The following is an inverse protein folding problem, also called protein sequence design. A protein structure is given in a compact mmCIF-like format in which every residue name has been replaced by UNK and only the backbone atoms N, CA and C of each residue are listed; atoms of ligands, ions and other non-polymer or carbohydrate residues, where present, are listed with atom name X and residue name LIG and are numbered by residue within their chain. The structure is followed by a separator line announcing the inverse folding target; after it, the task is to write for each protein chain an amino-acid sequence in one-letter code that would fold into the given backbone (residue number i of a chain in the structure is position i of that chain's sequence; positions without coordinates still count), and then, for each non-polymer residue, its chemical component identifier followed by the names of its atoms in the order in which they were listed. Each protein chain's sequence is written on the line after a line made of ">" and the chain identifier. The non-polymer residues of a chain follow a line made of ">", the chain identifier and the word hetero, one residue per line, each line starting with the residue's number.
data_IF_781985529548
#
_entry.id   IF_781985529548
#
_cell.length_a   1.000
_cell.length_b   1.000
_cell.length_c   1.000
_cell.angle_alpha   90.00
_cell.angle_beta   90.00
_cell.angle_gamma   90.00
#
_symmetry.space_group_name_H-M   'P 1'
#
loop_
_entity.id
_entity.type
_entity.pdbx_description
1 polymer ?
#
# COMPACT_ATOMS: atom_id res chain seq x y z
N UNK A 1 15.54 -2.31 29.11
CA UNK A 1 15.43 -2.41 27.99
C UNK A 1 15.86 -1.16 26.94
N UNK A 2 16.86 -1.38 26.20
CA UNK A 2 17.30 -0.59 24.94
C UNK A 2 17.03 0.00 24.27
N UNK A 3 16.65 1.40 24.23
CA UNK A 3 15.86 2.30 22.88
C UNK A 3 15.75 1.27 21.88
N UNK A 4 16.51 0.95 20.92
CA UNK A 4 17.00 0.19 20.02
C UNK A 4 16.32 -1.49 19.28
N UNK A 5 15.97 -1.94 21.02
CA UNK A 5 15.43 -2.96 20.78
C UNK A 5 14.10 -2.45 20.66
N UNK A 6 13.75 -1.39 21.87
CA UNK A 6 11.89 -1.04 21.62
C UNK A 6 11.66 -0.79 19.98
N UNK A 7 12.49 -0.13 19.48
CA UNK A 7 12.55 0.45 18.12
C UNK A 7 12.25 -1.00 16.81
N UNK A 8 13.08 -1.63 17.23
CA UNK A 8 13.21 -2.70 16.27
C UNK A 8 12.23 -3.91 16.56
N UNK A 9 11.44 -3.95 17.59
CA UNK A 9 10.62 -4.98 18.09
C UNK A 9 9.00 -4.36 17.51
N UNK A 10 9.04 -3.10 17.64
CA UNK A 10 7.83 -1.79 16.67
C UNK A 10 7.69 -2.28 15.26
N UNK A 11 9.30 -2.11 14.74
CA UNK A 11 9.36 -2.11 13.35
C UNK A 11 8.89 -3.59 12.70
N UNK A 12 9.03 -4.59 13.61
CA UNK A 12 9.02 -5.73 13.12
C UNK A 12 7.09 -6.05 13.41
N UNK A 13 6.66 -5.51 14.60
CA UNK A 13 5.10 -5.63 14.51
C UNK A 13 4.07 -4.64 13.40
N UNK A 14 4.77 -3.98 13.15
CA UNK A 14 4.19 -3.11 12.01
C UNK A 14 4.28 -3.93 10.61
N UNK A 15 5.47 -4.14 10.32
CA UNK A 15 5.73 -5.23 9.27
C UNK A 15 4.84 -6.45 9.24
N UNK A 16 4.45 -6.81 10.29
CA UNK A 16 3.47 -7.92 10.04
C UNK A 16 2.27 -7.14 10.13
N UNK A 17 1.87 -6.06 10.68
CA UNK A 17 0.41 -5.64 10.65
C UNK A 17 0.30 -4.84 9.13
N UNK A 18 1.40 -4.93 8.08
CA UNK A 18 1.19 -4.12 7.08
C UNK A 18 1.32 -5.62 5.95
N UNK A 19 1.76 -6.51 6.31
CA UNK A 19 1.17 -7.69 5.62
C UNK A 19 -0.18 -8.25 5.77
N UNK A 20 -0.50 -8.46 6.85
CA UNK A 20 -2.22 -8.32 6.95
C UNK A 20 -2.77 -7.83 6.39
N UNK A 21 -2.73 -6.12 6.62
CA UNK A 21 -3.22 -4.79 6.00
C UNK A 21 -3.38 -5.23 3.95
N UNK A 22 -2.30 -5.80 3.36
CA UNK A 22 -2.64 -5.87 1.94
C UNK A 22 -2.90 -7.32 1.79
N UNK A 23 -2.85 -8.50 2.49
CA UNK A 23 -3.25 -9.84 2.30
C UNK A 23 -4.48 -9.47 3.05
N UNK A 24 -4.91 -9.59 3.92
CA UNK A 24 -6.56 -9.29 4.55
C UNK A 24 -7.30 -8.26 3.75
N UNK A 25 -7.06 -7.22 3.26
CA UNK A 25 -7.83 -6.12 2.42
C UNK A 25 -7.94 -6.82 0.82
N UNK A 26 -6.72 -7.53 0.01
CA UNK A 26 -6.93 -8.53 -1.06
C UNK A 26 -7.93 -8.86 -0.85
N UNK A 27 -7.49 -10.40 0.10
CA UNK A 27 -8.85 -11.20 0.24
C UNK A 27 -10.22 -10.68 0.28
N UNK A 28 -10.35 -9.24 0.68
CA UNK A 28 -11.69 -8.91 0.73
C UNK A 28 -12.26 -8.59 -0.80
N UNK A 29 -11.07 -7.54 -1.30
CA UNK A 29 -11.54 -6.17 -2.47
C UNK A 29 -11.62 -7.94 -4.14
N UNK A 30 -10.51 -8.51 -3.72
CA UNK A 30 -10.06 -8.80 -4.95
C UNK A 30 -10.60 -9.77 -5.61
N UNK A 31 -11.72 -10.72 -5.30
CA UNK A 31 -12.39 -11.80 -5.31
C UNK A 31 -13.20 -10.73 -6.10
N UNK A 32 -14.17 -9.61 -5.61
CA UNK A 32 -15.32 -8.65 -6.48
C UNK A 32 -14.38 -8.01 -7.78
N UNK A 33 -13.11 -6.86 -7.52
CA UNK A 33 -12.27 -6.72 -8.64
C UNK A 33 -12.33 -7.79 -9.82
N UNK A 34 -11.93 -8.98 -9.80
CA UNK A 34 -12.00 -9.97 -10.34
C UNK A 34 -12.54 -10.47 -11.62
N UNK A 35 -13.91 -10.57 -11.16
CA UNK A 35 -15.21 -11.13 -11.55
C UNK A 35 -15.44 -10.61 -13.04
N UNK A 36 -15.95 -11.30 -13.64
CA UNK A 36 -16.70 -11.39 -14.93
C UNK A 36 -17.37 -10.13 -15.39
N UNK A 37 -18.15 -10.03 -14.28
CA UNK A 37 -19.30 -8.99 -13.80
C UNK A 37 -19.34 -7.83 -12.76
N UNK A 38 -18.38 -7.91 -12.67
CA UNK A 38 -17.48 -6.92 -11.81
C UNK A 38 -18.73 -5.60 -11.59
N UNK A 39 -18.48 -4.65 -12.87
CA UNK A 39 -19.69 -3.55 -12.37
C UNK A 39 -21.26 -3.55 -11.98
N UNK A 40 -21.71 -5.36 -12.00
CA UNK A 40 -23.05 -5.43 -11.59
C UNK A 40 -22.97 -5.69 -10.35
N UNK A 41 -21.68 -6.35 -9.80
CA UNK A 41 -21.58 -6.61 -8.02
C UNK A 41 -21.31 -5.68 -7.03
N UNK A 42 -20.43 -4.52 -7.66
CA UNK A 42 -19.85 -3.29 -6.47
C UNK A 42 -21.35 -3.03 -5.73
N UNK A 43 -22.28 -3.02 -6.07
CA UNK A 43 -23.36 -2.24 -5.61
C UNK A 43 -23.81 -3.57 -4.09
N UNK A 44 -23.68 -4.58 -4.79
CA UNK A 44 -23.73 -5.77 -3.50
C UNK A 44 -22.97 -6.22 -2.25
N UNK A 45 -21.80 -5.96 -3.14
CA UNK A 45 -20.35 -6.46 -2.35
C UNK A 45 -19.74 -5.05 -1.80
N UNK A 46 -20.55 -3.82 -1.78
CA UNK A 46 -20.24 -2.80 -1.28
C UNK A 46 -19.24 -2.63 -0.10
N UNK A 47 -20.01 -3.15 1.22
CA UNK A 47 -19.55 -2.86 2.25
C UNK A 47 -18.16 -3.86 2.50
N UNK A 48 -18.10 -4.72 1.82
CA UNK A 48 -16.99 -5.58 1.58
C UNK A 48 -15.48 -5.06 0.68
N UNK A 49 -15.61 -4.30 -0.42
CA UNK A 49 -15.05 -3.49 -1.10
C UNK A 49 -14.29 -2.51 -0.28
N UNK A 50 -15.25 -1.54 0.91
CA UNK A 50 -14.66 -0.21 1.37
C UNK A 50 -13.88 -1.02 2.47
N UNK A 51 -14.36 -2.39 3.38
CA UNK A 51 -13.60 -2.86 4.20
C UNK A 51 -12.08 -3.43 3.97
N UNK A 52 -12.58 -3.84 2.90
CA UNK A 52 -11.03 -4.14 1.79
C UNK A 52 -9.88 -2.97 1.77
N UNK A 53 -10.70 -1.79 0.85
CA UNK A 53 -9.53 -0.98 0.58
C UNK A 53 -9.30 -0.22 1.68
N UNK A 54 -10.01 -0.07 2.95
CA UNK A 54 -9.57 0.24 4.22
C UNK A 54 -8.81 0.03 5.00
N UNK A 55 -8.69 -1.38 5.53
CA UNK A 55 -7.97 -2.34 5.74
C UNK A 55 -6.49 -2.06 4.86
N UNK A 56 -6.50 -1.81 3.84
CA UNK A 56 -4.97 -1.42 2.72
C UNK A 56 -5.25 -0.66 3.49
N UNK A 57 -5.28 1.40 3.21
CA UNK A 57 -5.19 2.08 3.83
C UNK A 57 -4.89 2.10 5.14
N UNK A 58 -5.39 1.76 6.18
CA UNK A 58 -5.37 1.92 7.31
C UNK A 58 -3.98 0.58 8.16
N UNK A 59 -4.54 -0.22 7.32
CA UNK A 59 -3.11 -1.10 8.45
C UNK A 59 -1.90 -1.21 7.63
N UNK A 60 -1.81 -1.46 6.02
CA UNK A 60 -0.59 -1.32 5.34
C UNK A 60 0.30 -0.03 5.47
N UNK A 61 -0.99 1.28 4.92
CA UNK A 61 -0.05 2.40 4.05
C UNK A 61 0.31 2.68 5.35
N UNK A 62 -0.44 3.14 6.74
CA UNK A 62 0.35 3.68 7.71
C UNK A 62 1.60 2.68 8.60
N UNK A 63 1.57 1.46 8.37
CA UNK A 63 2.49 0.56 9.00
C UNK A 63 3.76 0.32 8.11
N UNK A 64 3.46 1.07 6.85
CA UNK A 64 4.86 1.18 5.78
C UNK A 64 5.11 2.55 6.03
N UNK A 65 4.60 3.58 6.50
CA UNK A 65 4.97 5.46 7.09
C UNK A 65 5.79 4.93 8.43
N UNK A 66 5.16 4.44 9.26
CA UNK A 66 5.22 4.21 10.73
C UNK A 66 7.03 3.35 10.58
N UNK A 67 7.08 2.38 9.96
CA UNK A 67 8.61 1.87 9.45
C UNK A 67 9.30 2.82 9.40
N UNK A 68 8.96 3.33 8.02
CA UNK A 68 9.98 4.64 7.70
C UNK A 68 10.62 5.45 8.75
N UNK A 69 9.44 5.90 9.73
CA UNK A 69 9.48 7.03 10.62
C UNK A 69 10.72 6.59 11.76
N UNK A 70 10.07 5.25 12.31
CA UNK A 70 11.09 4.90 13.37
C UNK A 70 12.60 3.82 12.69
N UNK A 71 12.94 3.85 11.52
CA UNK A 71 13.59 3.31 11.20
C UNK A 71 15.06 4.59 11.33
N UNK A 72 14.38 5.72 10.13
CA UNK A 72 15.10 6.70 10.29
C UNK A 72 15.94 6.67 11.59
N UNK A 73 15.16 7.10 12.99
CA UNK A 73 15.83 7.17 14.52
C UNK A 73 16.95 6.22 14.15
N UNK A 74 17.31 4.89 13.79
CA UNK A 74 18.38 4.45 13.83
C UNK A 74 19.38 4.82 12.64
N UNK A 75 18.90 4.49 11.23
CA UNK A 75 19.93 4.62 9.98
C UNK A 75 20.57 6.39 10.41
N UNK A 76 19.60 7.16 11.08
CA UNK A 76 20.51 8.62 11.02
C UNK A 76 21.68 8.64 12.02
N UNK A 77 21.83 7.63 12.95
CA UNK A 77 23.28 7.76 13.48
C UNK A 77 24.23 7.18 12.80
N UNK A 78 23.85 6.57 11.75
CA UNK A 78 24.60 5.89 10.74
C UNK A 78 25.21 7.01 9.68
N UNK A 79 24.40 7.17 8.83
CA UNK A 79 23.94 7.85 7.67
C UNK A 79 22.88 8.73 7.58
N UNK A 80 22.86 10.47 8.11
CA UNK A 80 21.78 11.38 8.27
C UNK A 80 20.95 10.86 6.65
N UNK A 81 22.15 11.27 5.36
CA UNK A 81 21.73 11.58 4.26
C UNK A 81 21.34 10.45 3.65
N UNK A 82 21.61 9.26 4.09
CA UNK A 82 20.91 7.75 3.46
C UNK A 82 19.08 7.51 4.40
N UNK A 83 19.47 8.06 5.57
CA UNK A 83 18.45 7.69 6.37
C UNK A 83 17.06 8.40 5.86
N UNK A 84 17.47 9.80 5.61
CA UNK A 84 16.39 10.66 4.64
C UNK A 84 16.17 10.17 3.44
N UNK A 85 16.76 9.96 2.70
CA UNK A 85 16.53 9.20 1.58
C UNK A 85 15.57 8.30 1.44
N UNK A 86 16.08 6.99 2.55
CA UNK A 86 14.96 6.62 2.62
C UNK A 86 13.41 6.45 3.41
N UNK A 87 13.68 7.72 4.20
CA UNK A 87 12.46 8.04 4.34
C UNK A 87 11.47 8.74 3.26
N UNK A 88 12.49 9.79 2.53
CA UNK A 88 11.71 10.28 1.58
C UNK A 88 10.77 9.29 0.49
N UNK A 89 12.02 8.04 0.03
CA UNK A 89 10.95 7.11 -0.45
C UNK A 89 10.12 6.52 -0.53
N UNK A 90 9.92 6.05 1.37
CA UNK A 90 9.05 5.70 2.13
C UNK A 90 7.59 6.55 1.64
N UNK A 91 7.93 7.98 2.10
CA UNK A 91 6.70 8.65 2.04
C UNK A 91 6.23 8.61 0.43
N UNK A 92 7.00 8.55 -0.50
CA UNK A 92 6.63 8.26 -1.84
C UNK A 92 5.94 7.20 -2.12
N UNK A 93 6.41 5.72 -1.92
CA UNK A 93 5.85 4.25 -1.94
C UNK A 93 4.10 5.23 -1.19
N UNK A 94 4.19 5.24 0.16
CA UNK A 94 2.84 5.24 0.92
C UNK A 94 2.27 6.06 0.06
N UNK A 95 2.29 7.42 -0.88
CA UNK A 95 1.64 8.33 -1.69
C UNK A 95 0.99 7.64 -2.79
N UNK A 96 1.75 6.99 -3.74
CA UNK A 96 1.41 6.43 -4.45
C UNK A 96 0.80 4.55 -4.07
N UNK A 97 0.52 4.06 -2.86
CA UNK A 97 -0.29 2.89 -2.47
C UNK A 97 -1.84 3.68 -2.31
N UNK A 98 -1.79 4.78 -1.44
CA UNK A 98 -3.00 5.94 -1.31
C UNK A 98 -3.74 6.32 -2.62
N UNK A 99 -2.83 6.63 -3.65
CA UNK A 99 -3.46 7.37 -5.08
C UNK A 99 -3.76 5.95 -5.49
N UNK A 100 -3.62 4.68 -5.31
CA UNK A 100 -3.96 3.26 -6.20
C UNK A 100 -5.14 3.24 -5.90
N UNK A 101 -5.92 3.23 -5.10
CA UNK A 101 -7.31 3.05 -4.20
C UNK A 101 -8.23 4.01 -4.83
N UNK A 102 -8.01 5.15 -5.27
CA UNK A 102 -8.94 6.38 -5.84
C UNK A 102 -9.43 6.34 -6.24
N UNK A 103 -9.04 5.31 -7.40
CA UNK A 103 -9.91 5.00 -8.64
C UNK A 103 -11.22 3.58 -8.14
N UNK A 104 -10.59 2.86 -7.18
CA UNK A 104 -11.91 2.13 -6.93
C UNK A 104 -12.73 2.72 -5.91
N UNK A 105 -12.51 3.48 -5.18
CA UNK A 105 -13.15 4.34 -4.31
C UNK A 105 -14.29 4.88 -5.34
N UNK A 106 -13.99 5.88 -6.29
CA UNK A 106 -14.46 6.67 -7.49
C UNK A 106 -15.72 5.66 -8.23
N UNK A 107 -15.15 4.26 -8.05
CA UNK A 107 -16.23 3.52 -8.66
C UNK A 107 -17.42 3.04 -8.13
N UNK A 108 -17.21 3.42 -6.44
CA UNK A 108 -18.24 3.18 -5.58
C UNK A 108 -18.98 3.92 -5.40
N UNK A 109 -18.69 5.10 -5.74
CA UNK A 109 -19.22 6.61 -6.09
C UNK A 109 -20.14 6.07 -7.03
N UNK A 110 -19.80 6.14 -8.41
CA UNK A 110 -20.02 6.11 -9.70
C UNK A 110 -21.52 4.99 -10.16
N UNK A 111 -21.07 3.60 -9.32
CA UNK A 111 -21.90 2.42 -9.18
C UNK A 111 -23.35 3.09 -8.27
N UNK A 112 -23.42 3.61 -7.37
CA UNK A 112 -24.74 4.44 -6.66
C UNK A 112 -25.16 5.14 -7.96
N UNK A 113 -24.89 6.15 -8.63
CA UNK A 113 -25.52 6.84 -9.71
C UNK A 113 -26.07 5.82 -10.84
N UNK A 114 -25.66 5.32 -10.87
CA UNK A 114 -25.85 4.42 -12.05
C UNK A 114 -27.42 3.63 -11.41
N UNK A 115 -27.43 3.32 -10.40
CA UNK A 115 -28.71 2.66 -9.98
C UNK A 115 -29.70 3.34 -9.75
N UNK A 116 -29.67 4.51 -9.24
CA UNK A 116 -30.66 5.38 -8.91
C UNK A 116 -31.06 5.93 -10.05
N UNK A 117 -30.57 6.91 -10.91
CA UNK A 117 -30.62 7.70 -12.42
C UNK A 117 -30.74 6.70 -13.22
N UNK A 118 -30.30 5.86 -13.76
CA UNK A 118 -30.30 4.87 -15.12
C UNK A 118 -29.01 5.33 -15.86
N UNK A 119 -28.14 6.69 -15.14
CA UNK A 119 -27.83 7.33 -15.98
C UNK A 119 -26.21 6.82 -16.69
N UNK A 120 -25.81 5.82 -16.59
CA UNK A 120 -24.53 5.43 -16.60
C UNK A 120 -25.20 4.00 -17.50
N UNK A 121 -24.69 4.14 -18.94
CA UNK A 121 -24.76 3.14 -19.64
C UNK A 121 -24.05 2.04 -19.13
N UNK A 122 -24.41 0.88 -19.44
CA UNK A 122 -23.38 -0.61 -18.61
C UNK A 122 -21.89 -0.29 -19.53
N UNK A 123 -21.71 -0.36 -20.45
CA UNK A 123 -20.61 0.18 -21.23
C UNK A 123 -19.50 1.12 -20.90
N UNK A 124 -20.43 1.95 -20.57
CA UNK A 124 -19.40 2.82 -20.31
C UNK A 124 -19.47 2.66 -19.20
N UNK A 125 -19.64 2.25 -18.03
CA UNK A 125 -20.10 2.24 -16.52
C UNK A 125 -18.10 0.80 -16.42
N UNK A 126 -18.60 -0.06 -17.64
CA UNK A 126 -17.63 -1.21 -17.57
C UNK A 126 -15.68 -0.91 -18.00
N UNK A 127 -16.27 0.34 -18.95
CA UNK A 127 -14.79 0.94 -19.07
C UNK A 127 -14.14 1.82 -17.97
N UNK A 128 -14.87 2.51 -17.09
CA UNK A 128 -14.14 3.26 -15.91
C UNK A 128 -13.64 2.02 -15.30
N UNK A 129 -14.64 1.12 -15.00
CA UNK A 129 -13.98 -0.02 -14.58
C UNK A 129 -12.79 -0.31 -14.79
N UNK A 130 -12.50 -0.80 -16.00
CA UNK A 130 -11.36 -1.15 -16.75
C UNK A 130 -9.98 -0.17 -16.43
N UNK A 131 -10.42 1.02 -16.73
CA UNK A 131 -9.52 2.28 -16.64
C UNK A 131 -8.97 2.27 -15.04
N UNK A 132 -10.26 2.46 -13.92
CA UNK A 132 -9.45 2.37 -12.63
C UNK A 132 -8.57 1.04 -12.36
N UNK A 133 -9.03 -0.43 -12.32
CA UNK A 133 -7.89 -1.26 -12.44
C UNK A 133 -6.80 -1.18 -13.33
N UNK A 134 -6.44 -0.63 -14.47
CA UNK A 134 -5.50 -0.27 -15.34
C UNK A 134 -4.25 0.84 -14.31
N UNK A 135 -5.20 1.67 -13.95
CA UNK A 135 -4.15 2.49 -13.16
C UNK A 135 -3.97 1.90 -12.02
N UNK A 136 -4.53 1.23 -10.98
CA UNK A 136 -4.08 0.49 -9.75
C UNK A 136 -2.82 -0.16 -10.44
N UNK A 137 -3.19 -0.82 -11.60
CA UNK A 137 -2.05 -2.14 -11.84
C UNK A 137 -0.37 -1.35 -12.43
N UNK A 138 -0.72 -0.44 -13.00
CA UNK A 138 0.41 0.83 -13.56
C UNK A 138 1.16 1.71 -12.10
N UNK A 139 0.10 1.84 -11.54
CA UNK A 139 0.83 2.53 -9.98
C UNK A 139 1.39 1.75 -8.87
N UNK A 140 0.88 0.18 -9.05
CA UNK A 140 1.35 -0.85 -8.48
C UNK A 140 3.27 -0.82 -9.21
N UNK A 141 3.20 -0.92 -10.08
CA UNK A 141 4.10 -0.90 -11.09
C UNK A 141 5.35 -0.42 -10.59
N UNK A 142 5.07 1.26 -10.63
CA UNK A 142 5.57 2.31 -10.20
C UNK A 142 6.34 2.07 -8.83
N UNK A 143 5.36 1.79 -7.33
CA UNK A 143 5.93 1.51 -6.54
C UNK A 143 6.64 0.78 -6.40
N UNK A 144 6.39 -0.46 -7.12
CA UNK A 144 7.36 -1.66 -6.69
C UNK A 144 8.67 -0.86 -6.90
N UNK A 145 9.40 0.03 -8.09
CA UNK A 145 10.55 0.64 -8.33
C UNK A 145 10.85 1.56 -6.91
N UNK A 146 10.01 2.08 -6.36
CA UNK A 146 10.22 3.05 -5.05
C UNK A 146 10.62 2.16 -4.16
N UNK A 147 9.98 0.48 -3.80
CA UNK A 147 10.32 0.09 -2.75
C UNK A 147 11.90 -0.83 -3.21
N UNK A 148 12.33 -1.24 -4.27
CA UNK A 148 13.34 -1.89 -4.49
C UNK A 148 14.81 -0.57 -4.60
N UNK A 149 14.34 0.82 -4.41
CA UNK A 149 14.93 1.85 -4.55
C UNK A 149 15.04 2.01 -2.70
N UNK A 150 13.83 1.95 -1.97
CA UNK A 150 14.42 2.15 -0.58
C UNK A 150 14.96 1.20 0.02
N UNK A 151 14.54 -0.19 -0.98
CA UNK A 151 15.63 -1.79 0.05
C UNK A 151 16.85 -1.64 -0.05
N UNK A 152 17.42 -0.61 -1.31
CA UNK A 152 18.73 -0.97 -1.93
C UNK A 152 19.00 0.20 -0.82
N UNK A 153 18.80 1.31 0.14
CA UNK A 153 19.12 2.34 0.98
C UNK A 153 19.35 1.67 1.94
N UNK A 154 18.29 0.69 2.15
CA UNK A 154 17.95 0.14 4.24
C UNK A 154 19.18 -0.82 3.51
N UNK A 155 19.04 -1.64 2.64
CA UNK A 155 20.11 -3.15 2.96
C UNK A 155 21.86 -2.05 3.08
N UNK A 156 22.22 -1.51 2.01
CA UNK A 156 23.60 -0.72 1.74
C UNK A 156 23.62 -0.30 3.20
N UNK A 157 23.02 0.63 3.97
CA UNK A 157 23.01 0.86 5.10
C UNK A 157 23.47 0.22 6.29
N UNK A 158 22.78 -1.28 6.47
CA UNK A 158 23.09 -2.44 7.01
C UNK A 158 24.08 -3.13 7.32
N UNK A 159 24.24 -3.37 5.91
CA UNK A 159 25.36 -4.02 4.97
C UNK A 159 26.96 -3.55 6.06
N UNK A 160 26.68 -1.73 5.48
CA UNK A 160 28.02 -0.88 5.50
C UNK A 160 27.99 -0.69 7.29
N UNK A 161 27.27 -0.39 8.23
CA UNK A 161 26.91 -0.48 9.68
C UNK A 161 27.25 -1.84 10.30
N UNK A 162 27.39 -2.76 9.80
CA UNK A 162 27.06 -4.19 10.25
C UNK A 162 26.14 -4.57 11.03
N UNK A 163 24.60 -3.90 11.00
CA UNK A 163 24.10 -3.89 11.92
C UNK A 163 23.32 -5.40 12.12
N UNK A 164 23.54 -5.99 11.08
CA UNK A 164 22.70 -7.48 10.59
C UNK A 164 24.19 -8.16 10.31
N UNK A 165 23.82 -9.89 10.36
CA UNK A 165 25.18 -10.81 10.54
C UNK A 165 25.79 -10.89 9.13
N UNK A 166 26.76 -11.13 8.37
CA UNK A 166 27.04 -10.65 7.19
C UNK A 166 26.56 -12.01 6.30
N UNK A 167 26.13 -13.14 6.25
CA UNK A 167 25.29 -14.11 6.31
C UNK A 167 24.10 -14.14 5.82
N UNK A 168 23.38 -12.80 6.48
CA UNK A 168 22.27 -12.67 6.14
C UNK A 168 21.86 -11.04 5.78
N UNK A 169 23.10 -10.36 5.38
CA UNK A 169 22.92 -9.28 4.90
C UNK A 169 23.17 -9.28 2.72
#
# INVERSE_FOLDING_TARGET
>A
MNTSRKIAIAVGALFLAGYVGVFGGGFLAEPILNAPDFPANIAASRSQLISGLFMELIVNDIAVLGIGILLFQILRVHSETIALGYLSIRIVEVATLVASKFGLLSLITLGQDSVTTGALDAANFRLLGAAALAERYWIGQVNAVFFILGALLLYSLLYRSKLVPRWLS
#
